data_IF_992742586988
#
_entry.id   IF_992742586988
#
_cell.length_a   1.000
_cell.length_b   1.000
_cell.length_c   1.000
_cell.angle_alpha   90.00
_cell.angle_beta   90.00
_cell.angle_gamma   90.00
#
_symmetry.space_group_name_H-M   'P 1'
#
loop_
_entity.id
_entity.type
_entity.pdbx_description
1 polymer ?
#
# COMPACT_ATOMS: atom_id res chain seq x y z
N UNK A 1 3.51 41.19 -84.22
CA UNK A 1 2.16 40.31 -84.28
C UNK A 1 2.27 39.48 -82.81
N UNK A 2 1.25 40.30 -81.94
CA UNK A 2 1.36 40.37 -80.74
C UNK A 2 0.16 39.90 -79.92
N UNK A 3 0.17 38.30 -79.42
CA UNK A 3 -0.62 37.16 -79.05
C UNK A 3 -0.99 37.63 -77.54
N UNK A 4 -2.05 37.97 -76.78
CA UNK A 4 -2.61 38.05 -75.80
C UNK A 4 -2.78 36.66 -75.02
N UNK A 5 -2.42 36.26 -74.08
CA UNK A 5 -2.66 35.20 -73.27
C UNK A 5 -4.07 35.93 -72.11
N UNK A 6 -4.96 35.35 -71.93
CA UNK A 6 -5.95 35.26 -71.02
C UNK A 6 -5.79 34.62 -69.87
N UNK A 7 -5.23 34.73 -68.42
CA UNK A 7 -5.33 34.11 -67.39
C UNK A 7 -7.02 34.02 -66.88
N UNK A 8 -7.17 33.00 -67.07
CA UNK A 8 -8.46 32.71 -66.21
C UNK A 8 -8.15 32.19 -64.40
N UNK A 9 -8.77 32.79 -63.80
CA UNK A 9 -8.68 32.33 -62.36
C UNK A 9 -9.91 32.03 -62.05
N UNK A 10 -9.47 30.26 -61.76
CA UNK A 10 -10.35 29.38 -61.22
C UNK A 10 -9.98 29.56 -59.81
N UNK A 11 -11.10 30.27 -58.74
CA UNK A 11 -11.16 30.18 -57.37
C UNK A 11 -11.68 28.65 -56.79
N UNK A 12 -11.05 27.99 -56.22
CA UNK A 12 -11.12 26.68 -55.24
C UNK A 12 -11.14 27.12 -54.59
N UNK A 13 -12.37 27.49 -53.90
CA UNK A 13 -13.09 27.32 -52.43
C UNK A 13 -13.37 26.09 -51.18
N UNK A 14 -12.06 26.08 -50.74
CA UNK A 14 -11.58 24.97 -49.20
C UNK A 14 -12.73 25.07 -48.54
N UNK A 15 -14.00 24.79 -48.23
CA UNK A 15 -14.53 24.59 -47.75
C UNK A 15 -14.11 23.63 -46.14
N UNK A 16 -13.65 24.58 -44.97
CA UNK A 16 -13.13 23.94 -44.29
C UNK A 16 -14.39 22.98 -43.69
N UNK A 17 -14.74 21.52 -43.41
CA UNK A 17 -15.86 21.06 -42.80
C UNK A 17 -14.97 20.95 -41.31
N UNK A 18 -15.82 21.66 -40.27
CA UNK A 18 -14.91 21.74 -39.06
C UNK A 18 -15.64 20.18 -38.18
N UNK A 19 -14.88 19.13 -38.50
CA UNK A 19 -14.87 17.75 -38.36
C UNK A 19 -14.94 18.23 -36.40
N UNK A 20 -16.42 18.19 -35.66
CA UNK A 20 -16.77 18.04 -33.91
C UNK A 20 -15.30 16.97 -33.30
N UNK A 21 -14.41 17.16 -32.85
CA UNK A 21 -13.91 15.96 -32.66
C UNK A 21 -14.89 15.50 -31.43
N UNK A 22 -15.04 14.04 -31.61
CA UNK A 22 -15.94 13.14 -30.57
C UNK A 22 -15.57 13.91 -29.22
N UNK A 23 -16.27 13.93 -28.01
CA UNK A 23 -16.13 14.17 -26.94
C UNK A 23 -15.04 12.97 -26.49
N UNK A 24 -13.79 13.45 -25.70
CA UNK A 24 -13.02 12.94 -24.93
C UNK A 24 -13.83 12.12 -23.79
N UNK A 25 -14.24 10.23 -24.41
CA UNK A 25 -15.01 9.83 -23.25
C UNK A 25 -15.03 10.03 -21.81
N UNK A 26 -15.81 10.33 -21.23
CA UNK A 26 -15.49 10.39 -19.83
C UNK A 26 -14.71 8.95 -19.55
N UNK A 27 -13.70 8.76 -18.98
CA UNK A 27 -13.26 7.23 -18.88
C UNK A 27 -14.17 6.78 -17.53
N UNK A 28 -14.99 5.35 -17.67
CA UNK A 28 -15.91 5.20 -16.78
C UNK A 28 -15.06 5.03 -15.07
N UNK A 29 -15.94 5.32 -14.22
CA UNK A 29 -15.02 5.41 -13.07
C UNK A 29 -14.98 3.99 -11.96
N UNK A 30 -13.93 3.97 -11.52
CA UNK A 30 -13.50 2.67 -11.02
C UNK A 30 -15.25 1.88 -10.28
N UNK A 31 -15.85 2.40 -9.83
CA UNK A 31 -16.75 1.55 -9.34
C UNK A 31 -17.99 0.98 -10.72
N UNK A 32 -18.41 1.74 -11.98
CA UNK A 32 -18.62 1.07 -12.96
C UNK A 32 -17.92 0.23 -13.42
N UNK A 33 -16.88 0.64 -13.86
CA UNK A 33 -15.70 -1.04 -14.43
C UNK A 33 -15.54 -2.13 -13.62
N UNK A 34 -15.82 -1.65 -11.73
CA UNK A 34 -15.55 -3.03 -11.16
C UNK A 34 -17.07 -3.96 -11.33
N UNK A 35 -18.30 -3.07 -11.59
CA UNK A 35 -19.55 -3.55 -11.14
C UNK A 35 -19.60 -4.60 -12.97
N UNK A 36 -19.26 -3.79 -13.93
CA UNK A 36 -19.28 -4.56 -14.90
C UNK A 36 -18.13 -5.72 -15.52
N UNK A 37 -17.38 -5.34 -15.39
CA UNK A 37 -16.12 -6.97 -14.89
C UNK A 37 -16.20 -7.48 -13.89
N UNK A 38 -17.00 -7.41 -12.97
CA UNK A 38 -17.33 -8.32 -12.16
C UNK A 38 -16.68 -8.94 -11.45
N UNK A 39 -15.40 -7.87 -10.99
CA UNK A 39 -14.20 -8.41 -10.45
C UNK A 39 -13.66 -6.97 -9.67
N UNK A 40 -13.58 -6.89 -8.17
CA UNK A 40 -12.48 -6.02 -7.61
C UNK A 40 -11.29 -6.50 -7.27
N UNK A 41 -10.33 -5.80 -7.95
CA UNK A 41 -9.19 -6.20 -8.13
C UNK A 41 -8.28 -5.15 -6.83
N UNK A 42 -7.62 -6.17 -5.46
CA UNK A 42 -6.63 -5.53 -4.60
C UNK A 42 -5.31 -6.02 -4.61
N UNK A 43 -4.66 -4.91 -4.39
CA UNK A 43 -3.50 -4.90 -4.68
C UNK A 43 -3.19 -5.94 -3.33
N UNK A 44 -1.78 -6.94 -3.52
CA UNK A 44 -1.93 -7.77 -2.43
C UNK A 44 -0.01 -8.32 -2.68
N UNK A 45 0.59 -7.82 -0.90
CA UNK A 45 1.92 -8.59 -1.07
C UNK A 45 2.45 -9.19 0.10
N UNK A 46 3.43 -10.00 0.40
CA UNK A 46 3.45 -10.86 1.79
C UNK A 46 4.08 -10.30 3.24
N UNK A 47 3.02 -10.13 3.80
CA UNK A 47 3.32 -8.92 5.00
C UNK A 47 1.99 -9.31 5.95
N UNK A 48 2.11 -10.75 6.56
CA UNK A 48 1.24 -10.89 8.07
C UNK A 48 1.49 -9.83 8.51
N UNK A 49 0.56 -9.32 9.41
CA UNK A 49 -1.19 -9.80 9.01
C UNK A 49 -2.26 -9.12 8.07
N UNK A 50 -1.44 -8.23 7.19
CA UNK A 50 -2.24 -7.74 6.59
C UNK A 50 -2.60 -8.35 5.45
N UNK A 51 -1.63 -9.37 4.73
CA UNK A 51 -2.25 -10.07 3.43
C UNK A 51 -1.14 -10.88 3.39
N UNK A 52 -1.68 -12.47 3.46
CA UNK A 52 -1.31 -13.64 3.42
C UNK A 52 -1.89 -14.64 2.39
N UNK A 53 -0.91 -15.46 1.52
CA UNK A 53 -1.24 -16.92 1.31
C UNK A 53 -1.21 -17.70 1.65
N UNK A 54 -1.94 -18.38 1.75
CA UNK A 54 -2.19 -19.84 2.48
C UNK A 54 -0.95 -21.01 1.63
N UNK A 55 -0.66 -21.73 2.52
CA UNK A 55 0.96 -22.16 2.23
C UNK A 55 0.61 -23.75 1.34
N UNK A 56 -0.37 -23.78 1.76
CA UNK A 56 -1.21 -25.04 0.92
C UNK A 56 -1.69 -25.02 -0.50
N UNK A 57 -2.37 -23.89 -0.70
CA UNK A 57 -2.49 -23.70 -1.90
C UNK A 57 -2.27 -22.36 -2.69
N UNK A 58 -1.48 -21.96 -2.02
CA UNK A 58 -0.64 -20.52 -2.77
C UNK A 58 -1.48 -19.29 -2.96
N UNK A 59 -2.58 -19.34 -2.81
CA UNK A 59 -4.06 -18.25 -2.85
C UNK A 59 -3.57 -16.98 -1.60
N UNK A 60 -4.32 -16.15 -1.68
CA UNK A 60 -4.03 -15.10 -0.78
C UNK A 60 -5.74 -15.07 -0.03
N UNK A 61 -5.83 -15.35 1.45
CA UNK A 61 -6.65 -16.09 1.67
C UNK A 61 -7.15 -15.67 2.88
N UNK A 62 -5.98 -14.90 3.55
CA UNK A 62 -5.88 -14.06 5.16
C UNK A 62 -5.52 -12.55 4.91
N UNK A 63 -5.90 -12.02 6.07
CA UNK A 63 -5.41 -10.96 6.68
C UNK A 63 -6.19 -9.67 6.63
N UNK A 64 -6.19 -8.84 7.09
CA UNK A 64 -6.97 -7.90 7.45
C UNK A 64 -7.29 -6.90 6.01
N UNK A 65 -6.33 -6.62 5.03
CA UNK A 65 -6.63 -6.35 4.03
C UNK A 65 -7.36 -7.38 3.01
N UNK A 66 -7.43 -8.31 2.77
CA UNK A 66 -7.70 -9.76 2.32
C UNK A 66 -9.64 -9.44 2.84
N UNK A 67 -9.97 -9.64 4.18
CA UNK A 67 -10.90 -8.87 5.03
C UNK A 67 -11.62 -7.81 4.42
N UNK A 68 -10.95 -6.44 4.25
CA UNK A 68 -11.16 -4.97 4.01
C UNK A 68 -12.17 -5.73 2.42
N UNK A 69 -10.92 -6.11 1.70
CA UNK A 69 -11.35 -6.26 0.09
C UNK A 69 -12.46 -6.99 -0.17
N UNK A 70 -12.21 -7.77 0.73
CA UNK A 70 -13.60 -8.66 0.33
C UNK A 70 -15.03 -8.05 0.58
N UNK A 71 -15.46 -7.23 1.68
CA UNK A 71 -16.17 -6.54 2.56
C UNK A 71 -16.15 -5.18 1.24
N UNK A 72 -15.50 -4.87 0.41
CA UNK A 72 -15.72 -3.66 -0.51
C UNK A 72 -16.17 -4.23 -1.86
N UNK A 73 -15.76 -5.63 -2.38
CA UNK A 73 -16.14 -6.44 -3.33
C UNK A 73 -17.89 -6.71 -3.14
N UNK A 74 -18.13 -7.47 -2.16
CA UNK A 74 -19.89 -7.59 -2.37
C UNK A 74 -20.51 -6.48 -1.81
N UNK A 75 -19.88 -5.08 -1.73
CA UNK A 75 -20.71 -4.02 -1.89
C UNK A 75 -20.61 -3.47 -3.10
N UNK A 76 -19.46 -3.98 -3.47
CA UNK A 76 -19.99 -3.48 -5.51
C UNK A 76 -20.84 -4.80 -6.22
N UNK A 77 -20.95 -5.75 -5.83
CA UNK A 77 -21.55 -6.97 -6.19
C UNK A 77 -20.47 -7.61 -6.53
N UNK A 78 -19.57 -7.33 -6.77
CA UNK A 78 -18.32 -7.84 -7.64
C UNK A 78 -17.64 -9.19 -6.44
N UNK A 79 -16.42 -9.74 -7.53
CA UNK A 79 -15.54 -11.00 -6.38
C UNK A 79 -14.37 -9.98 -6.73
N UNK A 80 -14.04 -10.66 -5.27
CA UNK A 80 -12.04 -10.27 -4.87
C UNK A 80 -11.35 -10.73 -5.87
N UNK A 81 -10.52 -10.04 -6.49
CA UNK A 81 -9.26 -10.41 -7.48
C UNK A 81 -7.71 -9.71 -6.43
N UNK A 82 -7.16 -10.92 -6.35
CA UNK A 82 -6.10 -10.61 -5.10
C UNK A 82 -4.94 -10.49 -7.14
N UNK A 83 -4.37 -9.42 -6.65
CA UNK A 83 -2.97 -8.99 -7.48
C UNK A 83 -1.95 -9.16 -6.57
N UNK A 84 -0.60 -9.56 -7.04
CA UNK A 84 0.76 -9.67 -6.36
C UNK A 84 1.14 -8.64 -6.98
N UNK A 85 1.49 -7.76 -5.95
CA UNK A 85 2.43 -6.36 -6.21
C UNK A 85 3.42 -6.40 -5.15
N UNK A 86 4.61 -5.17 -5.33
CA UNK A 86 5.52 -4.92 -4.19
C UNK A 86 5.08 -3.69 -3.80
N UNK A 87 5.51 -3.05 -2.29
CA UNK A 87 4.78 -1.87 -1.84
C UNK A 87 5.87 -0.86 -2.85
N UNK A 88 7.18 -0.52 -3.70
CA UNK A 88 7.39 -0.33 -4.73
C UNK A 88 6.73 0.21 -5.96
N UNK A 89 5.89 -1.19 -6.04
CA UNK A 89 5.24 -1.25 -7.44
C UNK A 89 3.77 -1.10 -7.64
N UNK A 90 3.34 -0.43 -6.57
CA UNK A 90 1.93 -0.60 -6.39
C UNK A 90 1.36 0.67 -6.80
N UNK A 91 2.17 1.65 -6.59
CA UNK A 91 1.78 2.56 -7.45
C UNK A 91 1.56 2.68 -9.10
N UNK A 92 2.59 2.00 -9.81
CA UNK A 92 2.52 1.85 -11.16
C UNK A 92 1.51 1.08 -11.14
N UNK A 93 0.95 -0.23 -10.64
CA UNK A 93 -0.11 -1.08 -10.94
C UNK A 93 -1.54 -0.44 -10.78
N UNK A 94 -1.68 0.43 -9.61
CA UNK A 94 -2.71 1.57 -9.91
C UNK A 94 -3.08 2.35 -11.13
N UNK A 95 -1.52 2.88 -11.50
CA UNK A 95 -1.56 4.08 -12.60
C UNK A 95 -2.20 2.95 -14.15
N UNK A 96 -1.62 1.72 -14.02
CA UNK A 96 -1.47 1.36 -15.28
C UNK A 96 -3.05 -0.10 -15.00
N UNK A 97 -4.14 0.82 -14.08
CA UNK A 97 -5.24 -0.09 -14.30
C UNK A 97 -5.54 -1.67 -14.29
N UNK A 98 -3.95 -2.41 -13.46
CA UNK A 98 -3.99 -3.50 -12.80
C UNK A 98 -4.89 -4.09 -11.43
N UNK A 99 -4.56 -2.61 -10.70
CA UNK A 99 -5.42 -2.77 -9.49
C UNK A 99 -6.28 -1.30 -9.18
N UNK A 100 -7.26 -2.00 -8.66
CA UNK A 100 -8.18 -0.86 -7.94
C UNK A 100 -7.76 0.13 -6.99
N UNK A 101 -7.63 -1.03 -6.11
CA UNK A 101 -7.06 -0.61 -4.70
C UNK A 101 -5.51 -0.78 -4.02
N UNK A 102 -4.85 -0.21 -3.13
CA UNK A 102 -3.84 -0.80 -2.38
C UNK A 102 -4.09 -0.30 -1.10
N UNK A 103 -4.20 -1.44 -0.16
CA UNK A 103 -4.74 -1.10 1.24
C UNK A 103 -3.39 -1.35 1.82
N UNK A 104 -3.32 -0.38 2.68
CA UNK A 104 -1.80 -0.29 3.93
C UNK A 104 -0.51 0.64 3.28
N UNK A 105 -0.87 0.96 2.30
CA UNK A 105 -0.32 1.97 1.44
C UNK A 105 0.20 3.34 1.98
N UNK A 106 0.99 4.16 2.78
CA UNK A 106 0.42 5.45 3.39
C UNK A 106 0.78 6.67 2.52
N UNK A 107 0.15 7.77 3.17
CA UNK A 107 -0.18 8.39 2.08
C UNK A 107 1.01 9.47 2.24
N UNK A 108 2.13 9.19 1.59
CA UNK A 108 3.34 10.33 1.78
C UNK A 108 3.55 11.07 0.45
N UNK A 109 4.02 12.17 0.95
CA UNK A 109 3.79 13.37 0.05
C UNK A 109 4.11 13.08 -1.31
N UNK A 110 5.05 12.38 -1.72
CA UNK A 110 5.94 11.43 -2.67
C UNK A 110 4.10 11.40 -3.75
N UNK A 111 3.84 9.87 -2.77
CA UNK A 111 2.70 8.93 -3.40
C UNK A 111 1.68 9.75 -3.79
N UNK A 112 1.37 10.97 -3.05
CA UNK A 112 0.00 11.74 -3.26
C UNK A 112 -0.11 12.61 -4.48
N UNK A 113 1.58 12.72 -4.83
CA UNK A 113 1.77 12.74 -6.68
C UNK A 113 0.83 12.47 -7.54
N UNK A 114 1.11 11.11 -7.10
CA UNK A 114 1.16 10.21 -8.10
C UNK A 114 -0.71 9.26 -8.01
N UNK A 115 -1.19 9.38 -6.99
CA UNK A 115 -2.60 8.68 -6.60
C UNK A 115 -2.97 9.23 -5.17
N UNK A 116 -4.49 8.80 -5.31
CA UNK A 116 -5.16 9.92 -4.20
C UNK A 116 -5.07 8.60 -3.08
N UNK A 117 -5.69 9.39 -2.05
CA UNK A 117 -5.93 8.86 -0.85
C UNK A 117 -7.22 8.80 0.14
N UNK A 118 -8.25 8.28 0.79
CA UNK A 118 -9.09 8.78 1.41
C UNK A 118 -8.90 9.64 2.29
N UNK A 119 -9.57 10.54 2.96
CA UNK A 119 -9.52 10.99 4.29
C UNK A 119 -9.28 10.43 5.60
N UNK A 120 -10.38 9.37 5.85
CA UNK A 120 -11.12 8.25 6.57
C UNK A 120 -9.47 7.47 6.91
N UNK A 121 -8.93 7.15 8.22
CA UNK A 121 -7.77 6.60 8.21
C UNK A 121 -8.00 4.97 8.23
N UNK A 122 -7.45 4.09 8.06
CA UNK A 122 -7.78 2.36 7.92
C UNK A 122 -7.34 1.89 8.70
N UNK A 123 -6.33 2.46 9.74
CA UNK A 123 -6.03 1.76 11.19
C UNK A 123 -4.53 2.68 11.74
N UNK A 124 -4.15 1.98 12.98
CA UNK A 124 -2.96 3.43 13.40
C UNK A 124 -1.98 2.31 13.96
N UNK A 125 -0.66 2.58 13.40
CA UNK A 125 0.29 2.08 13.99
C UNK A 125 1.70 2.49 14.19
N UNK A 126 2.59 1.74 14.53
CA UNK A 126 3.82 2.57 15.15
C UNK A 126 4.64 1.76 14.30
N UNK A 127 5.90 2.29 14.05
CA UNK A 127 7.37 1.81 13.16
C UNK A 127 8.17 0.88 14.42
N UNK A 128 8.41 0.03 14.22
CA UNK A 128 9.51 -0.63 15.18
C UNK A 128 10.50 -1.60 14.45
N UNK A 129 10.72 -2.34 15.14
CA UNK A 129 12.34 -3.03 14.72
C UNK A 129 12.47 -4.37 15.64
N UNK A 130 12.56 -5.93 14.97
CA UNK A 130 13.04 -6.39 15.53
C UNK A 130 14.65 -6.71 15.21
N UNK A 131 15.15 -6.38 16.53
CA UNK A 131 16.21 -6.72 16.92
C UNK A 131 16.91 -7.55 17.14
N UNK A 132 18.45 -8.39 17.04
CA UNK A 132 18.84 -9.30 18.00
C UNK A 132 18.56 -8.96 19.16
N UNK A 133 18.89 -9.57 19.93
CA UNK A 133 19.04 -9.45 21.45
C UNK A 133 20.32 -8.85 22.20
N UNK A 134 21.40 -9.05 21.40
CA UNK A 134 21.96 -8.01 22.32
C UNK A 134 22.97 -6.71 21.30
N UNK A 135 21.71 -6.36 20.31
CA UNK A 135 21.51 -5.10 19.93
C UNK A 135 20.65 -3.85 20.92
N UNK A 136 21.11 -2.82 21.18
CA UNK A 136 20.46 -1.59 21.82
C UNK A 136 19.87 -1.23 20.99
N UNK A 137 18.49 -1.24 20.57
CA UNK A 137 17.84 -0.31 19.84
C UNK A 137 16.49 0.18 20.49
N UNK A 138 16.47 1.14 21.82
CA UNK A 138 15.62 1.66 22.29
C UNK A 138 15.47 3.30 21.98
N UNK A 139 16.85 3.52 21.09
CA UNK A 139 16.07 4.75 20.29
C UNK A 139 16.45 4.54 18.87
N UNK A 140 16.43 5.69 18.11
CA UNK A 140 16.75 5.35 16.52
C UNK A 140 17.79 5.94 16.48
N UNK A 141 18.62 6.77 17.39
CA UNK A 141 20.37 6.81 17.38
C UNK A 141 20.76 5.82 17.89
N UNK A 142 20.68 5.16 18.55
CA UNK A 142 21.13 3.94 19.09
C UNK A 142 21.38 2.72 17.56
N UNK A 143 20.43 2.92 16.32
CA UNK A 143 20.20 1.91 15.51
C UNK A 143 21.47 2.74 14.43
N UNK A 144 21.31 3.91 14.36
CA UNK A 144 22.19 5.27 13.86
C UNK A 144 23.59 5.07 13.92
N UNK A 145 24.13 4.20 14.08
CA UNK A 145 25.77 3.82 13.72
C UNK A 145 26.76 2.77 13.01
N UNK A 146 27.49 3.13 12.81
CA UNK A 146 28.42 2.39 11.88
C UNK A 146 28.68 1.46 11.89
N UNK A 147 28.21 0.08 11.41
CA UNK A 147 28.02 -1.21 11.66
C UNK A 147 27.19 -1.87 11.91
N UNK A 148 26.38 -1.39 12.26
CA UNK A 148 25.03 -1.72 12.50
C UNK A 148 23.89 -1.82 11.05
N UNK A 149 23.81 -3.14 10.66
CA UNK A 149 22.51 -3.60 9.18
C UNK A 149 21.48 -3.55 9.65
N UNK A 150 20.67 -2.62 9.04
CA UNK A 150 19.04 -2.11 8.91
C UNK A 150 18.76 -3.04 7.63
N UNK A 151 17.43 -3.73 7.87
CA UNK A 151 16.83 -4.37 6.71
C UNK A 151 15.40 -3.23 6.65
N UNK A 152 15.09 -3.11 5.40
CA UNK A 152 13.92 -2.43 5.35
C UNK A 152 12.83 -3.26 4.10
N UNK A 153 12.14 -3.00 3.94
CA UNK A 153 11.13 -3.34 2.05
C UNK A 153 11.70 -2.02 1.58
N UNK A 154 11.82 -1.92 0.17
CA UNK A 154 12.65 -1.23 -0.92
C UNK A 154 11.15 -0.42 -1.06
N UNK A 155 11.28 0.85 -1.06
CA UNK A 155 10.40 2.05 -1.31
C UNK A 155 9.45 2.00 -0.24
N UNK A 156 9.59 1.43 0.19
CA UNK A 156 8.14 1.83 1.63
C UNK A 156 8.50 2.87 2.55
N UNK A 157 7.69 3.45 3.13
CA UNK A 157 7.56 4.19 4.19
C UNK A 157 8.71 4.19 5.25
N UNK A 158 8.92 2.54 5.35
CA UNK A 158 9.85 2.44 6.61
C UNK A 158 11.17 2.83 5.56
N UNK A 159 11.65 2.11 4.94
CA UNK A 159 12.74 3.00 3.80
C UNK A 159 12.69 4.41 4.09
N UNK A 160 11.80 5.13 3.67
CA UNK A 160 12.36 6.96 3.76
C UNK A 160 12.45 6.77 4.78
N UNK A 161 12.01 6.66 6.19
CA UNK A 161 12.05 7.02 7.66
C UNK A 161 13.29 6.55 7.93
N UNK A 162 13.92 5.25 8.14
CA UNK A 162 15.46 4.76 8.35
C UNK A 162 16.06 5.42 7.32
N UNK A 163 16.19 5.80 6.34
CA UNK A 163 17.31 5.94 5.34
C UNK A 163 17.45 7.89 5.52
N UNK A 164 16.34 8.55 6.37
CA UNK A 164 16.49 9.98 6.59
C UNK A 164 16.85 9.99 8.35
N UNK A 165 16.71 8.89 8.96
CA UNK A 165 17.00 8.99 10.63
C UNK A 165 18.27 8.17 10.89
N UNK A 166 18.53 7.32 9.97
CA UNK A 166 20.13 6.41 10.43
C UNK A 166 20.68 6.25 9.00
N UNK A 167 21.28 7.47 8.76
CA UNK A 167 21.93 7.70 7.73
C UNK A 167 23.54 6.87 8.09
N UNK A 168 24.04 6.97 9.53
CA UNK A 168 25.24 6.06 9.59
C UNK A 168 25.16 4.88 9.74
N UNK A 169 24.03 4.19 9.41
CA UNK A 169 23.97 2.58 9.76
C UNK A 169 24.20 2.04 8.08
N UNK A 170 24.25 0.65 8.31
CA UNK A 170 24.20 -0.05 6.76
C UNK A 170 22.56 -0.67 6.63
N UNK A 171 22.16 0.01 5.48
CA UNK A 171 20.73 -0.22 5.18
C UNK A 171 20.63 -0.63 4.12
N UNK A 172 20.14 -1.92 4.10
CA UNK A 172 19.97 -2.83 3.44
C UNK A 172 18.49 -2.39 2.77
N UNK A 173 18.09 -2.63 1.62
CA UNK A 173 16.76 -3.19 1.03
C UNK A 173 16.65 -4.17 0.50
N UNK A 174 15.01 -4.57 0.75
CA UNK A 174 14.74 -5.85 0.06
C UNK A 174 13.08 -5.58 -0.80
N UNK A 175 12.94 -6.75 -1.37
CA UNK A 175 11.80 -6.69 -2.85
C UNK A 175 10.38 -6.01 -1.69
N UNK A 176 10.29 -7.18 -0.41
CA UNK A 176 8.95 -7.06 0.40
C UNK A 176 9.52 -7.50 1.80
N UNK A 177 8.45 -7.56 2.53
CA UNK A 177 9.04 -7.70 4.59
C UNK A 177 9.47 -9.22 4.24
N UNK A 178 8.78 -10.03 3.68
CA UNK A 178 9.31 -11.57 3.52
C UNK A 178 10.97 -11.54 3.42
N UNK A 179 11.43 -11.23 2.30
CA UNK A 179 12.72 -11.40 2.20
C UNK A 179 13.89 -10.50 3.33
N UNK A 180 13.25 -9.17 4.10
CA UNK A 180 13.56 -8.14 5.00
C UNK A 180 13.57 -9.38 6.07
N UNK A 181 12.60 -9.67 6.52
CA UNK A 181 12.63 -11.25 7.63
C UNK A 181 13.25 -11.97 7.34
N UNK A 182 14.12 -12.71 6.56
CA UNK A 182 14.69 -14.33 6.13
C UNK A 182 15.75 -13.34 5.94
N UNK A 183 16.47 -12.27 6.33
CA UNK A 183 17.60 -11.57 5.88
C UNK A 183 18.43 -11.60 7.83
N UNK A 184 17.20 -10.67 8.41
CA UNK A 184 17.61 -11.38 10.02
C UNK A 184 17.56 -12.99 10.48
N UNK A 185 17.01 -13.45 9.89
CA UNK A 185 16.62 -15.03 10.33
C UNK A 185 18.13 -15.45 10.22
N UNK A 186 18.80 -15.21 8.77
CA UNK A 186 20.15 -15.25 8.38
C UNK A 186 20.87 -14.85 9.01
N UNK A 187 20.47 -14.18 10.10
CA UNK A 187 22.61 -13.60 10.35
C UNK A 187 22.53 -12.53 9.25
N UNK A 188 22.14 -12.24 8.14
CA UNK A 188 22.62 -10.96 7.26
C UNK A 188 22.15 -9.65 7.95
N UNK A 189 21.69 -9.08 8.74
CA UNK A 189 20.80 -8.16 9.01
C UNK A 189 21.42 -8.26 10.77
N UNK A 190 21.20 -7.17 11.21
CA UNK A 190 21.27 -6.38 12.87
C UNK A 190 19.74 -6.20 13.58
N UNK A 191 18.88 -5.81 12.27
CA UNK A 191 17.79 -5.78 12.74
C UNK A 191 16.75 -5.61 11.22
N UNK A 192 15.47 -5.50 11.85
CA UNK A 192 14.58 -5.48 10.62
C UNK A 192 13.66 -4.20 10.82
N UNK A 193 13.46 -3.39 10.04
CA UNK A 193 12.49 -2.05 10.68
C UNK A 193 11.74 -2.30 9.69
N UNK A 194 10.18 -2.51 10.59
CA UNK A 194 8.84 -2.62 10.21
C UNK A 194 7.71 -2.05 10.70
N UNK A 195 6.32 -2.03 11.03
CA UNK A 195 5.52 -1.30 11.68
C UNK A 195 5.12 -2.78 12.65
N UNK A 196 5.15 -2.72 14.22
CA UNK A 196 4.59 -3.24 15.18
C UNK A 196 3.86 -5.07 14.53
N UNK A 197 3.04 -5.14 13.90
CA UNK A 197 2.17 -5.88 13.41
C UNK A 197 3.00 -6.91 12.98
N UNK A 198 3.61 -6.51 11.95
CA UNK A 198 4.22 -7.45 11.20
C UNK A 198 5.94 -8.63 12.10
N UNK A 199 6.15 -7.56 12.95
CA UNK A 199 7.36 -8.19 13.56
C UNK A 199 6.88 -8.96 14.53
N UNK A 200 5.62 -9.27 15.23
CA UNK A 200 5.01 -9.92 16.07
C UNK A 200 5.18 -11.40 15.32
N UNK A 201 4.06 -11.15 14.17
CA UNK A 201 4.15 -12.53 13.31
C UNK A 201 5.84 -13.17 13.19
N UNK A 202 6.44 -12.56 12.66
CA UNK A 202 8.09 -12.59 12.34
C UNK A 202 8.66 -13.15 13.52
N UNK A 203 8.72 -12.45 15.06
CA UNK A 203 9.31 -12.28 15.96
C UNK A 203 8.70 -14.04 16.29
N UNK A 204 7.36 -14.43 16.39
CA UNK A 204 7.00 -15.29 16.95
C UNK A 204 7.38 -17.00 16.32
N UNK A 205 7.13 -16.70 14.78
CA UNK A 205 7.82 -17.92 13.93
C UNK A 205 9.11 -18.30 14.33
N UNK A 206 9.87 -17.10 14.37
CA UNK A 206 11.70 -16.89 14.57
C UNK A 206 11.78 -17.87 15.55
N UNK A 207 11.10 -17.30 16.44
CA UNK A 207 11.69 -17.70 18.09
C UNK A 207 12.78 -17.01 19.07
N UNK A 208 13.09 -16.29 18.32
CA UNK A 208 14.60 -14.80 18.36
C UNK A 208 14.31 -13.95 18.26
N UNK A 209 14.81 -12.89 18.84
CA UNK A 209 14.98 -11.32 18.55
C UNK A 209 14.31 -10.75 19.40
N UNK A 210 14.29 -9.19 19.74
CA UNK A 210 13.19 -8.10 20.50
C UNK A 210 12.52 -7.17 19.37
N UNK A 211 11.40 -7.03 20.09
CA UNK A 211 10.66 -6.22 19.15
C UNK A 211 10.69 -4.60 20.04
N UNK A 212 11.65 -3.68 19.73
CA UNK A 212 11.27 -2.68 20.23
C UNK A 212 10.78 -1.35 19.65
N UNK A 213 9.93 -0.67 20.13
CA UNK A 213 9.80 0.91 19.69
C UNK A 213 10.09 1.74 19.47
N UNK A 214 11.57 2.13 18.76
CA UNK A 214 12.57 3.20 19.24
C UNK A 214 12.27 4.89 19.45
N UNK A 215 12.49 5.38 20.55
CA UNK A 215 12.12 6.73 21.10
C UNK A 215 12.25 7.67 19.81
N UNK A 216 12.04 8.77 19.37
CA UNK A 216 10.47 8.88 19.70
C UNK A 216 9.70 8.14 18.85
N UNK A 217 8.66 7.68 19.49
CA UNK A 217 7.97 6.63 18.66
C UNK A 217 7.48 7.41 17.49
N UNK A 218 7.22 6.69 16.49
CA UNK A 218 6.75 7.07 14.94
C UNK A 218 5.48 6.90 14.81
N UNK A 219 4.20 6.77 14.80
CA UNK A 219 3.51 6.64 15.31
C UNK A 219 2.29 7.59 13.73
N UNK A 220 1.33 6.52 12.83
CA UNK A 220 0.93 6.88 11.80
C UNK A 220 -0.22 6.54 11.45
N UNK A 221 -1.33 7.13 10.98
CA UNK A 221 -2.37 6.77 10.24
C UNK A 221 -1.67 5.88 8.91
N UNK A 222 -2.48 4.29 9.31
CA UNK A 222 -2.33 4.16 7.67
C UNK A 222 -3.40 4.52 6.68
N UNK A 223 -3.46 4.24 5.17
CA UNK A 223 -4.20 4.29 4.28
C UNK A 223 -4.55 3.53 3.52
N UNK A 224 -5.70 3.83 2.32
CA UNK A 224 -5.78 2.68 1.18
C UNK A 224 -5.06 4.07 -0.17
N UNK A 225 -3.99 3.65 -1.44
CA UNK A 225 -3.81 4.14 -2.51
C UNK A 225 -4.82 3.75 -3.50
N UNK A 226 -5.75 4.66 -4.35
CA UNK A 226 -6.60 4.39 -5.19
C UNK A 226 -5.80 5.73 -6.27
N UNK A 227 -6.19 5.50 -7.57
CA UNK A 227 -5.50 6.10 -8.42
C UNK A 227 -6.15 7.39 -8.99
N UNK A 228 -5.54 8.65 -9.46
CA UNK A 228 -5.75 9.83 -9.53
C UNK A 228 -7.39 10.06 -10.04
N UNK A 229 -7.91 10.81 -10.43
CA UNK A 229 -9.01 11.63 -10.99
C UNK A 229 -10.15 10.91 -10.74
N UNK A 230 -10.30 9.88 -9.88
CA UNK A 230 -11.98 9.59 -9.49
C UNK A 230 -12.63 9.56 -8.37
N UNK A 231 -12.62 11.13 -8.20
CA UNK A 231 -13.17 11.47 -7.21
C UNK A 231 -15.07 10.48 -6.18
N UNK A 232 -15.55 9.76 -7.09
CA UNK A 232 -16.58 9.08 -6.81
C UNK A 232 -16.14 7.94 -5.76
N UNK A 233 -14.66 7.72 -6.96
CA UNK A 233 -14.32 6.26 -6.22
C UNK A 233 -13.81 6.67 -4.61
N UNK A 234 -12.49 7.54 -4.68
CA UNK A 234 -12.63 8.28 -3.47
C UNK A 234 -13.47 8.40 -2.37
N UNK A 235 -14.37 9.24 -2.51
CA UNK A 235 -15.54 9.50 -1.59
C UNK A 235 -16.23 7.52 -1.39
N UNK A 236 -16.35 7.58 -1.99
CA UNK A 236 -17.14 5.50 -2.15
C UNK A 236 -15.60 4.77 -0.76
N UNK A 237 -14.60 5.05 -1.00
CA UNK A 237 -13.42 4.27 -0.24
C UNK A 237 -13.58 4.86 1.28
N UNK A 238 -13.53 6.23 0.87
CA UNK A 238 -13.62 6.55 2.21
C UNK A 238 -14.57 6.88 3.08
N UNK A 239 -15.95 6.29 2.45
CA UNK A 239 -17.22 6.25 3.31
C UNK A 239 -17.16 4.21 4.17
N UNK A 240 -16.46 3.86 2.92
CA UNK A 240 -16.13 2.25 3.64
C UNK A 240 -15.25 2.53 4.70
N UNK A 241 -14.18 2.96 4.17
CA UNK A 241 -13.09 2.94 5.35
C UNK A 241 -13.15 3.34 6.61
N UNK A 242 -14.31 4.67 7.17
CA UNK A 242 -14.43 5.20 8.08
C UNK A 242 -16.19 4.28 8.70
N UNK A 243 -16.74 3.74 7.49
CA UNK A 243 -17.73 2.56 8.31
C UNK A 243 -16.87 1.50 9.25
N UNK A 244 -16.08 0.75 8.82
CA UNK A 244 -15.42 0.41 9.18
C UNK A 244 -14.36 0.48 10.10
N UNK A 245 -13.84 1.63 10.25
CA UNK A 245 -13.51 2.21 11.83
C UNK A 245 -14.38 2.69 13.04
N UNK A 246 -15.40 3.37 12.32
CA UNK A 246 -16.44 3.91 13.10
C UNK A 246 -17.14 2.66 13.85
N UNK A 247 -16.98 1.12 13.35
CA UNK A 247 -18.27 -0.13 13.91
C UNK A 247 -17.25 -0.49 14.90
N UNK A 248 -15.85 0.05 14.94
CA UNK A 248 -14.70 -1.26 15.63
C UNK A 248 -14.25 -2.82 14.00
N UNK A 249 -14.63 -2.72 13.12
CA UNK A 249 -14.68 -3.84 12.17
C UNK A 249 -13.22 -4.10 11.50
N UNK A 250 -12.43 -3.20 11.97
CA UNK A 250 -11.57 -2.72 11.55
C UNK A 250 -10.14 -3.77 12.13
N UNK A 251 -10.63 -3.24 13.40
CA UNK A 251 -10.20 -4.29 14.80
C UNK A 251 -10.40 -5.64 14.70
N UNK A 252 -11.90 -5.82 14.78
CA UNK A 252 -11.97 -7.46 14.76
C UNK A 252 -11.44 -7.99 13.87
N UNK A 253 -11.44 -7.86 12.46
CA UNK A 253 -10.64 -8.50 10.87
C UNK A 253 -9.15 -8.46 11.54
N UNK A 254 -8.36 -7.50 12.15
CA UNK A 254 -6.80 -7.35 12.56
C UNK A 254 -6.91 -8.35 13.76
N UNK A 255 -7.69 -8.67 14.31
CA UNK A 255 -7.63 -9.82 15.73
C UNK A 255 -7.82 -11.20 14.92
N UNK A 256 -8.75 -11.06 14.51
CA UNK A 256 -8.80 -12.19 13.38
C UNK A 256 -7.73 -12.64 12.78
N UNK A 257 -7.33 -11.46 11.78
CA UNK A 257 -5.72 -11.86 11.06
C UNK A 257 -4.55 -12.00 11.80
N UNK A 258 -4.55 -11.67 13.48
CA UNK A 258 -3.50 -12.06 14.03
C UNK A 258 -3.40 -13.66 14.63
N UNK A 259 -5.10 -14.35 14.85
CA UNK A 259 -5.61 -14.95 15.10
C UNK A 259 -5.05 -16.20 14.41
N UNK A 260 -4.94 -16.10 13.06
CA UNK A 260 -4.91 -17.07 11.87
C UNK A 260 -3.64 -17.27 12.00
N UNK A 261 -2.45 -16.45 12.30
CA UNK A 261 -0.90 -16.76 12.93
C UNK A 261 -0.60 -17.58 13.98
N UNK A 262 -1.75 -17.53 14.63
CA UNK A 262 -1.34 -18.30 16.05
C UNK A 262 -1.12 -17.25 17.05
N UNK A 263 -0.78 -15.99 16.70
CA UNK A 263 -0.98 -14.88 17.67
C UNK A 263 -2.46 -14.43 18.68
N UNK A 264 -1.80 -14.54 19.89
CA UNK A 264 -2.75 -13.74 20.90
C UNK A 264 -2.98 -12.94 20.57
N UNK A 265 -4.23 -12.02 20.13
CA UNK A 265 -4.69 -10.71 19.87
C UNK A 265 -4.38 -9.64 21.41
N UNK A 266 -4.42 -10.21 22.23
CA UNK A 266 -4.63 -9.81 23.77
C UNK A 266 -3.14 -9.41 23.59
N UNK A 267 -2.11 -9.82 23.11
CA UNK A 267 -0.46 -9.74 22.81
C UNK A 267 -0.43 -8.14 22.03
N UNK A 268 -1.30 -7.84 21.35
CA UNK A 268 -0.71 -7.27 19.99
C UNK A 268 -1.46 -5.83 20.83
N UNK A 269 -0.86 -4.72 19.67
CA UNK A 269 -1.13 -3.42 20.12
C UNK A 269 -2.13 -3.29 18.94
N UNK A 270 -3.38 -2.41 19.81
CA UNK A 270 -4.57 -2.10 18.91
C UNK A 270 -4.37 -1.19 17.65
N UNK A 271 -5.12 -1.34 16.64
CA UNK A 271 -4.71 -0.75 15.69
C UNK A 271 -5.68 0.81 15.28
N UNK A 272 -6.63 1.03 16.67
CA UNK A 272 -7.91 1.94 16.56
C UNK A 272 -7.00 3.04 17.24
N UNK A 273 -7.00 5.02 16.86
CA UNK A 273 -6.51 5.46 17.64
C UNK A 273 -6.56 5.45 19.38
N UNK A 274 -8.58 5.73 19.36
CA UNK A 274 -8.92 5.50 20.57
C UNK A 274 -8.59 4.12 21.65
N UNK A 275 -7.87 3.31 21.49
CA UNK A 275 -7.43 2.38 21.99
C UNK A 275 -5.88 1.81 22.26
N UNK A 276 -5.45 3.34 21.65
CA UNK A 276 -3.58 2.98 21.92
C UNK A 276 -3.39 3.89 22.86
N UNK A 277 -2.89 2.85 24.21
CA UNK A 277 -2.46 3.67 25.55
C UNK A 277 -1.31 5.01 25.47
#
# INVERSE_FOLDING_TARGET
MTIKRRKVLVGAALGFAAGALPPLGAQAGTIEETKKRGTFRVGVTQAPPWFSKDPKTGQWSSGLGISMGKAMADALGAKLETVEVSWGNAIAALQSDKIDIMFMLDATPERKQAVDFPESPLLYYSLAVLARDDLTAKTWEDLNKPGVRIAVPQASSMDRFVSEHTAKADLQRFPDNAAAIAAFQSGRVDAVCLFHPPLLAARQRLGKGKIVVPTPAQSQASSAAIRKNDPEFVAWVDKQLAGFYKSGQTQKWYEAALSDFGLDPALAPPVMKEMIK
#
